data_IF_076689944018
#
_entry.id   IF_076689944018
#
_cell.length_a   1.000
_cell.length_b   1.000
_cell.length_c   1.000
_cell.angle_alpha   90.00
_cell.angle_beta   90.00
_cell.angle_gamma   90.00
#
_symmetry.space_group_name_H-M   'P 1'
#
loop_
_entity.id
_entity.type
_entity.pdbx_description
1 polymer ?
#
# COMPACT_ATOMS: atom_id res chain seq x y z
N UNK A 1 -3.74 -19.20 15.90
CA UNK A 1 -4.65 -18.54 14.76
C UNK A 1 -4.13 -17.02 14.76
N UNK A 2 -3.53 -17.07 13.77
CA UNK A 2 -2.59 -15.67 13.49
C UNK A 2 -3.22 -15.28 12.46
N UNK A 3 -3.80 -13.92 12.59
CA UNK A 3 -4.45 -13.28 11.69
C UNK A 3 -3.77 -12.41 11.10
N UNK A 4 -3.99 -12.29 9.71
CA UNK A 4 -3.33 -12.14 8.43
C UNK A 4 -3.27 -10.68 8.71
N UNK A 5 -2.19 -9.77 9.21
CA UNK A 5 -1.82 -8.53 9.86
C UNK A 5 -1.55 -8.19 8.44
N UNK A 6 -2.08 -7.60 7.37
CA UNK A 6 -1.76 -6.72 6.07
C UNK A 6 -1.29 -5.72 6.92
N UNK A 7 -0.49 -4.84 5.86
CA UNK A 7 0.25 -3.49 5.97
C UNK A 7 -1.00 -2.60 5.47
N UNK A 8 -1.66 -1.90 6.14
CA UNK A 8 -2.87 -1.05 5.48
C UNK A 8 -2.95 0.50 5.55
N UNK A 9 -2.80 1.04 4.59
CA UNK A 9 -2.73 3.19 4.55
C UNK A 9 -3.73 3.52 3.83
N UNK A 10 -4.38 4.33 4.01
CA UNK A 10 -5.10 5.33 3.08
C UNK A 10 -3.91 7.03 3.40
N UNK A 11 -3.81 6.89 1.90
CA UNK A 11 -2.82 7.48 1.20
C UNK A 11 -3.15 8.97 0.15
N UNK A 12 -2.93 9.80 0.24
CA UNK A 12 -3.39 10.96 -1.11
C UNK A 12 -2.76 11.11 -2.20
N UNK A 13 -3.28 11.90 -3.22
CA UNK A 13 -2.26 12.14 -4.50
C UNK A 13 -1.07 12.49 -4.55
N UNK A 14 -0.39 13.22 -3.65
CA UNK A 14 0.45 13.74 -2.86
C UNK A 14 1.98 12.45 -2.03
N UNK A 15 1.13 11.29 -2.00
CA UNK A 15 1.60 10.06 -1.68
C UNK A 15 2.21 10.23 -0.49
N UNK A 16 1.27 11.60 0.68
CA UNK A 16 1.10 11.25 2.09
C UNK A 16 0.17 10.46 2.77
N UNK A 17 1.03 9.55 3.80
CA UNK A 17 -0.04 8.73 4.37
C UNK A 17 -1.05 9.46 5.36
N UNK A 18 -2.42 9.71 5.06
CA UNK A 18 -3.44 10.11 6.20
C UNK A 18 -3.91 9.34 7.31
N UNK A 19 -3.70 7.75 7.25
CA UNK A 19 -4.13 6.78 8.69
C UNK A 19 -3.57 5.71 7.52
N UNK A 20 -3.24 4.87 8.95
CA UNK A 20 -1.97 3.58 8.81
C UNK A 20 -2.88 2.69 10.02
N UNK A 21 -2.73 1.82 9.70
CA UNK A 21 -3.37 0.47 11.02
C UNK A 21 -2.10 0.23 11.77
N UNK A 22 -2.56 -0.70 12.91
CA UNK A 22 -0.84 -0.76 13.80
C UNK A 22 -0.12 -1.41 13.08
N UNK A 23 0.15 -2.40 12.57
CA UNK A 23 0.75 -3.26 11.95
C UNK A 23 2.13 -1.75 11.12
N UNK A 24 1.03 -1.11 9.79
CA UNK A 24 2.04 -0.25 9.26
C UNK A 24 2.51 1.10 10.25
N UNK A 25 2.10 1.36 11.37
CA UNK A 25 2.27 2.43 12.66
C UNK A 25 4.08 1.76 12.57
N UNK A 26 3.97 0.25 13.42
CA UNK A 26 5.11 -0.40 13.62
C UNK A 26 5.78 -0.53 12.84
N UNK A 27 6.23 -0.40 11.50
CA UNK A 27 7.08 -0.05 9.87
C UNK A 27 7.75 0.75 9.74
N UNK A 28 6.94 2.08 10.39
CA UNK A 28 7.28 3.64 10.26
C UNK A 28 6.35 4.60 8.94
N UNK A 29 5.01 3.38 8.80
CA UNK A 29 3.94 4.44 7.87
C UNK A 29 3.65 5.25 9.03
N UNK A 30 3.76 6.73 9.56
CA UNK A 30 2.76 7.34 10.30
C UNK A 30 2.46 8.40 9.36
N UNK A 31 1.04 8.89 9.84
CA UNK A 31 0.63 9.88 8.83
C UNK A 31 1.46 11.26 9.36
N UNK A 32 1.01 12.06 7.89
CA UNK A 32 2.19 12.99 7.43
C UNK A 32 3.33 12.76 6.56
N UNK A 33 4.08 11.24 6.51
CA UNK A 33 5.01 10.64 6.04
C UNK A 33 4.41 10.68 4.53
N UNK A 34 5.66 11.14 3.90
CA UNK A 34 5.63 10.56 2.54
C UNK A 34 5.85 8.95 2.58
N UNK A 35 4.85 7.69 1.44
CA UNK A 35 4.99 6.63 1.76
C UNK A 35 6.23 5.76 1.30
N UNK A 36 6.45 6.69 0.27
CA UNK A 36 7.76 6.18 -0.91
C UNK A 36 9.11 6.52 -0.10
N UNK A 37 9.10 7.45 1.12
CA UNK A 37 10.14 8.06 1.97
C UNK A 37 10.72 6.64 3.33
N UNK A 38 9.73 5.78 3.09
CA UNK A 38 9.75 4.65 4.34
C UNK A 38 10.14 3.51 3.60
N UNK A 39 9.98 3.04 2.35
CA UNK A 39 10.91 2.16 1.22
C UNK A 39 11.78 2.61 1.02
N UNK A 40 12.72 1.18 0.55
CA UNK A 40 13.60 1.25 -0.48
C UNK A 40 13.50 1.59 -1.84
N UNK A 41 14.56 2.00 -2.62
CA UNK A 41 14.00 2.56 -3.28
C UNK A 41 14.09 1.09 -4.56
N UNK A 42 14.44 -0.04 -4.55
CA UNK A 42 13.96 -0.85 -5.01
C UNK A 42 12.42 -1.30 -5.14
N UNK A 43 12.13 -1.29 -3.51
CA UNK A 43 10.61 -1.38 -3.21
C UNK A 43 9.60 -0.63 -4.56
N UNK A 44 9.91 0.30 -4.82
CA UNK A 44 9.31 1.09 -5.68
C UNK A 44 8.81 0.59 -7.05
N UNK A 45 10.29 -0.53 -7.60
CA UNK A 45 9.72 -0.99 -8.77
C UNK A 45 8.65 -1.63 -8.97
N UNK A 46 7.97 -1.19 -10.01
CA UNK A 46 6.73 -1.47 -10.70
C UNK A 46 5.92 -0.91 -10.28
N UNK A 47 6.07 -0.21 -9.53
CA UNK A 47 4.72 1.04 -8.66
C UNK A 47 3.53 0.83 -9.77
N UNK A 48 2.52 0.56 -9.39
CA UNK A 48 1.20 0.98 -9.80
C UNK A 48 0.33 2.30 -9.32
N UNK A 49 0.97 2.80 -7.97
CA UNK A 49 -0.26 3.75 -7.78
C UNK A 49 -0.20 4.97 -8.64
N UNK A 50 0.64 5.25 -9.40
CA UNK A 50 0.42 6.29 -10.54
C UNK A 50 -0.56 5.55 -11.74
N UNK A 51 -0.64 4.73 -12.06
CA UNK A 51 -1.86 3.78 -12.61
C UNK A 51 -2.97 4.03 -12.27
N UNK A 52 -3.07 3.46 -11.34
CA UNK A 52 -4.36 3.58 -10.19
C UNK A 52 -4.70 5.79 -10.32
N UNK A 53 -4.23 6.13 -9.92
CA UNK A 53 -4.42 7.46 -9.50
C UNK A 53 -4.95 8.20 -11.30
N UNK A 54 -4.52 7.63 -12.10
CA UNK A 54 -4.51 7.74 -13.72
C UNK A 54 -6.12 7.26 -13.61
N UNK A 55 -6.51 5.83 -13.59
CA UNK A 55 -7.46 5.30 -14.45
C UNK A 55 -8.78 5.03 -13.31
N UNK A 56 -8.13 5.96 -11.78
CA UNK A 56 -9.62 5.08 -10.69
C UNK A 56 -9.57 3.82 -10.73
N UNK A 57 -8.78 3.08 -11.15
CA UNK A 57 -9.39 1.64 -10.96
C UNK A 57 -8.19 0.51 -10.24
N UNK A 58 -8.71 -0.33 -9.26
CA UNK A 58 -7.53 -0.92 -8.24
C UNK A 58 -6.43 -1.34 -9.56
N UNK A 59 -5.44 -1.75 -8.66
CA UNK A 59 -3.89 -1.97 -9.57
C UNK A 59 -3.37 -2.85 -8.33
N UNK A 60 -3.27 -4.09 -8.78
CA UNK A 60 -2.74 -5.34 -8.01
C UNK A 60 -1.41 -5.74 -8.62
N UNK A 61 -0.21 -5.88 -7.53
CA UNK A 61 1.21 -6.55 -8.07
C UNK A 61 1.64 -7.53 -7.25
N UNK A 62 1.84 -8.51 -7.60
CA UNK A 62 2.71 -9.73 -7.06
C UNK A 62 4.33 -9.82 -7.29
N UNK A 63 5.24 -8.58 -6.25
CA UNK A 63 6.31 -8.37 -6.22
C UNK A 63 7.61 -9.52 -5.52
N UNK A 64 6.81 -10.46 -5.39
CA UNK A 64 7.70 -11.80 -4.80
C UNK A 64 6.37 -12.72 -4.63
N UNK A 65 6.86 -14.52 -4.75
CA UNK A 65 5.74 -15.05 -4.59
C UNK A 65 5.22 -15.05 -3.46
N UNK A 66 5.55 -14.72 -2.48
CA UNK A 66 5.21 -14.66 -0.97
C UNK A 66 4.45 -13.00 -0.73
N UNK A 67 3.94 -12.18 -1.46
CA UNK A 67 3.50 -10.75 -1.41
C UNK A 67 3.08 -10.55 -2.61
N UNK A 68 1.78 -9.78 -1.83
CA UNK A 68 0.50 -9.09 -2.74
C UNK A 68 0.85 -7.78 -2.55
N UNK A 69 1.00 -6.47 -3.49
CA UNK A 69 0.42 -5.20 -2.90
C UNK A 69 -1.24 -4.56 -3.87
N UNK A 70 -1.24 -3.92 -2.94
CA UNK A 70 -2.70 -3.54 -4.13
C UNK A 70 -2.86 -1.77 -3.59
N UNK A 71 -3.42 -1.15 -4.78
CA UNK A 71 -4.04 0.09 -4.48
C UNK A 71 -5.44 0.12 -4.99
N UNK A 72 -6.13 0.42 -4.27
CA UNK A 72 -7.75 0.73 -4.28
C UNK A 72 -7.79 2.20 -4.22
N UNK A 73 -8.58 2.39 -4.86
CA UNK A 73 -9.02 4.37 -5.25
C UNK A 73 -10.49 4.16 -4.55
N UNK A 74 -10.70 5.46 -3.57
CA UNK A 74 -11.59 5.76 -2.51
C UNK A 74 -12.71 6.21 -3.38
N UNK A 75 -13.97 5.46 -3.50
CA UNK A 75 -15.21 6.02 -4.10
C UNK A 75 -15.32 7.27 -3.43
N UNK A 76 -15.33 7.91 -4.59
CA UNK A 76 -16.19 9.47 -4.18
C UNK A 76 -15.25 10.46 -3.25
N UNK A 77 -13.74 9.93 -3.53
CA UNK A 77 -12.39 10.95 -3.36
C UNK A 77 -11.05 10.35 -4.62
N UNK A 78 -11.09 11.06 -5.62
CA UNK A 78 -10.59 10.53 -6.63
C UNK A 78 -8.90 11.04 -5.71
N UNK A 79 -8.69 12.07 -5.07
CA UNK A 79 -7.42 12.41 -4.69
C UNK A 79 -6.57 10.83 -3.75
N UNK A 80 -7.72 10.31 -3.18
CA UNK A 80 -7.24 9.05 -2.25
C UNK A 80 -7.06 7.77 -2.77
N UNK A 81 -6.41 7.18 -1.97
CA UNK A 81 -6.80 5.55 -2.10
C UNK A 81 -5.96 4.85 -1.00
N UNK A 82 -6.27 3.62 -0.73
CA UNK A 82 -6.13 2.53 0.22
C UNK A 82 -5.02 2.20 -0.50
N UNK A 83 -3.54 1.87 0.08
CA UNK A 83 -2.59 1.06 -0.08
C UNK A 83 -2.42 -0.18 1.16
N UNK A 84 -2.93 -1.63 0.12
CA UNK A 84 -2.60 -3.27 0.92
C UNK A 84 -1.39 -3.54 0.54
N UNK A 85 -1.04 -4.25 1.61
CA UNK A 85 0.09 -5.35 1.39
C UNK A 85 0.07 -6.57 2.17
N UNK A 86 -0.40 -7.75 1.65
CA UNK A 86 -0.16 -9.17 2.05
C UNK A 86 1.38 -9.65 2.05
N UNK A 87 1.49 -10.67 2.84
CA UNK A 87 2.15 -11.82 2.69
C UNK A 87 1.65 -13.22 3.21
N UNK A 88 1.35 -13.60 1.72
CA UNK A 88 0.79 -15.02 1.81
C UNK A 88 1.84 -16.08 2.32
N UNK A 89 1.20 -17.18 3.58
CA UNK A 89 2.22 -18.01 4.08
C UNK A 89 2.41 -18.96 2.91
N UNK A 90 3.77 -19.53 2.53
CA UNK A 90 4.19 -20.46 2.01
C UNK A 90 3.80 -21.35 2.66
N UNK A 91 3.05 -22.70 2.03
CA UNK A 91 2.46 -24.06 2.63
C UNK A 91 3.54 -24.76 2.40
N UNK A 92 4.29 -25.06 3.59
CA UNK A 92 5.41 -26.31 4.34
C UNK A 92 5.04 -27.37 3.49
#
# INVERSE_FOLDING_TARGET
>A
MGWISGLARLINKKYVVLASNKASKEKGFTEGVIYARVLTPGSHKGCLAHVMLKTQTAQLDRPAEDKIREWIPVEGYEELFVQFTLTIPQKK
#
